data_IF_459259597580
#
_entry.id   IF_459259597580
#
_cell.length_a   1.000
_cell.length_b   1.000
_cell.length_c   1.000
_cell.angle_alpha   90.00
_cell.angle_beta   90.00
_cell.angle_gamma   90.00
#
_symmetry.space_group_name_H-M   'P 1'
#
loop_
_entity.id
_entity.type
_entity.pdbx_description
1 polymer ?
#
# COMPACT_ATOMS: atom_id res chain seq x y z
N UNK A 1 14.15 2.23 1.96
CA UNK A 1 15.48 1.70 1.78
C UNK A 1 15.41 0.31 1.38
N UNK A 2 16.77 -0.28 1.66
CA UNK A 2 16.60 -1.80 0.43
C UNK A 2 17.72 -3.10 1.66
N UNK A 3 18.19 -3.70 1.85
CA UNK A 3 19.08 -4.21 2.10
C UNK A 3 20.39 -3.96 1.92
N UNK A 4 21.01 -4.38 0.69
CA UNK A 4 21.93 -4.67 -0.18
C UNK A 4 21.96 -3.16 -1.28
N UNK A 5 20.76 -2.86 -1.60
CA UNK A 5 20.68 -1.82 -2.64
C UNK A 5 19.96 -1.02 -2.30
N UNK A 6 20.00 0.26 -2.57
CA UNK A 6 18.92 1.13 -1.96
C UNK A 6 18.68 1.80 -3.56
N UNK A 7 17.83 1.31 -4.10
CA UNK A 7 17.15 1.87 -4.94
C UNK A 7 16.34 3.18 -5.34
N UNK A 8 15.80 3.94 -5.61
CA UNK A 8 15.00 4.81 -6.33
C UNK A 8 13.61 4.34 -6.44
N UNK A 9 12.73 4.84 -5.49
CA UNK A 9 11.27 4.41 -5.10
C UNK A 9 9.98 6.01 -4.88
N UNK A 10 9.33 6.04 -6.00
CA UNK A 10 8.31 6.60 -6.32
C UNK A 10 6.86 7.05 -4.89
N UNK A 11 7.94 7.45 -3.84
CA UNK A 11 6.56 7.51 -2.18
C UNK A 11 6.66 8.89 -1.85
N UNK A 12 6.84 9.92 -3.04
CA UNK A 12 6.86 11.42 -2.41
C UNK A 12 5.34 11.79 -2.45
N UNK A 13 4.57 11.10 -2.81
CA UNK A 13 3.00 11.68 -2.25
C UNK A 13 2.66 11.48 -1.04
N UNK A 14 2.97 10.62 -0.58
CA UNK A 14 2.98 9.88 1.15
C UNK A 14 3.63 10.97 1.97
N UNK A 15 4.61 11.68 1.46
CA UNK A 15 5.28 13.08 2.01
C UNK A 15 3.85 14.18 1.95
N UNK A 16 3.81 14.25 0.76
CA UNK A 16 2.80 15.08 0.36
C UNK A 16 1.64 15.22 1.10
N UNK A 17 0.91 14.20 1.21
CA UNK A 17 -0.21 14.08 1.96
C UNK A 17 0.20 14.20 3.56
N UNK A 18 1.24 13.95 4.03
CA UNK A 18 1.78 14.12 5.31
C UNK A 18 1.81 15.69 5.89
N UNK A 19 2.07 16.57 5.10
CA UNK A 19 1.97 18.12 4.60
C UNK A 19 1.18 18.66 4.69
N UNK A 20 0.40 17.99 3.63
CA UNK A 20 -1.04 18.53 3.75
C UNK A 20 -2.28 18.11 5.05
N UNK A 21 -2.14 17.02 5.66
CA UNK A 21 -2.79 16.98 6.62
C UNK A 21 -2.08 17.91 7.74
N UNK A 22 -1.12 17.78 7.99
CA UNK A 22 -0.38 19.20 9.15
C UNK A 22 -1.20 20.59 9.36
N UNK A 23 -0.71 20.99 7.45
CA UNK A 23 -1.11 22.53 7.01
C UNK A 23 -2.63 22.27 7.02
N UNK A 24 -3.40 21.67 7.04
CA UNK A 24 -4.94 21.56 7.65
C UNK A 24 -5.51 21.35 8.47
N UNK A 25 -4.60 20.91 10.02
CA UNK A 25 -4.82 20.55 10.87
C UNK A 25 -5.96 19.37 11.36
N UNK A 26 -5.20 17.94 10.72
CA UNK A 26 -6.35 17.09 10.04
C UNK A 26 -6.45 16.41 11.90
N UNK A 27 -7.83 16.12 12.01
CA UNK A 27 -7.40 15.41 13.29
C UNK A 27 -6.48 14.49 13.45
N UNK A 28 -6.16 13.99 14.50
CA UNK A 28 -5.32 12.77 15.16
C UNK A 28 -5.50 11.30 14.83
N UNK A 29 -6.88 11.03 15.51
CA UNK A 29 -7.73 9.99 14.95
C UNK A 29 -7.76 9.84 13.71
N UNK A 30 -8.21 10.88 13.00
CA UNK A 30 -8.44 10.55 11.39
C UNK A 30 -6.83 10.53 11.03
N UNK A 31 -5.88 11.16 10.91
CA UNK A 31 -4.94 11.04 10.59
C UNK A 31 -3.98 9.80 10.60
N UNK A 32 -4.69 9.11 12.32
CA UNK A 32 -4.44 7.85 12.32
C UNK A 32 -5.06 6.77 11.52
N UNK A 33 -6.41 6.62 11.37
CA UNK A 33 -7.08 5.96 10.51
C UNK A 33 -6.71 5.95 8.78
N UNK A 34 -6.27 7.22 8.10
CA UNK A 34 -6.06 7.29 7.14
C UNK A 34 -4.76 6.32 6.72
N UNK A 35 -3.91 6.58 7.89
CA UNK A 35 -2.60 6.06 7.60
C UNK A 35 -2.38 4.59 8.07
N UNK A 36 -3.08 3.58 8.69
CA UNK A 36 -3.17 2.36 9.11
C UNK A 36 -3.93 1.83 8.63
N UNK A 37 -5.50 2.11 7.86
CA UNK A 37 -6.37 1.18 7.62
C UNK A 37 -7.09 2.48 6.09
N UNK A 38 -6.46 3.35 5.87
CA UNK A 38 -7.25 4.18 4.83
C UNK A 38 -7.84 3.42 3.37
N UNK A 39 -7.32 2.35 3.39
CA UNK A 39 -8.06 1.65 1.79
C UNK A 39 -9.14 1.08 2.37
N UNK A 40 -9.82 0.83 3.67
CA UNK A 40 -10.26 0.59 4.39
C UNK A 40 -11.36 1.07 4.29
N UNK A 41 -11.41 2.24 4.01
CA UNK A 41 -12.55 3.02 4.82
C UNK A 41 -13.61 2.64 3.25
N UNK A 42 -14.69 3.34 4.02
CA UNK A 42 -15.58 3.50 2.61
C UNK A 42 -15.50 4.22 1.62
N UNK A 43 -15.74 3.67 0.42
CA UNK A 43 -14.75 4.70 -1.23
C UNK A 43 -14.18 5.03 -0.86
N UNK A 44 -13.01 4.38 0.02
CA UNK A 44 -11.66 5.45 -0.09
C UNK A 44 -10.76 6.55 -1.16
N UNK A 45 -10.83 8.08 -0.62
CA UNK A 45 -10.01 8.99 -1.71
C UNK A 45 -8.61 8.43 -2.37
N UNK A 46 -8.22 9.05 -3.36
CA UNK A 46 -6.62 8.45 -3.51
C UNK A 46 -5.51 8.89 -2.43
N UNK A 47 -6.14 10.35 -1.62
CA UNK A 47 -5.24 10.86 -1.13
C UNK A 47 -5.43 9.42 0.75
N UNK A 48 -6.33 8.93 0.99
CA UNK A 48 -6.34 7.79 1.96
C UNK A 48 -6.06 6.81 1.50
N UNK A 49 -5.96 6.36 0.39
CA UNK A 49 -5.41 5.36 -0.22
C UNK A 49 -3.30 5.34 0.22
N UNK A 50 -3.10 7.02 -0.29
CA UNK A 50 -1.70 7.62 -0.45
C UNK A 50 -1.30 7.43 0.76
N UNK A 51 -2.42 7.73 2.33
CA UNK A 51 -1.91 7.63 3.59
C UNK A 51 -1.51 6.45 3.81
N UNK A 52 -1.86 4.90 3.48
CA UNK A 52 -1.09 4.12 3.83
C UNK A 52 -0.03 3.46 3.15
N UNK A 53 0.67 4.09 2.32
CA UNK A 53 2.04 4.39 2.22
C UNK A 53 3.15 4.54 3.31
N UNK A 54 2.41 4.94 4.27
CA UNK A 54 3.17 4.68 5.76
C UNK A 54 3.78 3.09 6.16
N UNK A 55 2.78 1.77 5.80
CA UNK A 55 3.22 0.81 5.71
C UNK A 55 4.27 0.65 4.47
N UNK A 56 4.47 1.06 3.14
CA UNK A 56 5.26 0.84 2.38
C UNK A 56 6.62 1.72 2.48
N UNK A 57 7.32 2.46 3.58
CA UNK A 57 8.40 2.91 3.57
C UNK A 57 9.00 1.77 4.89
N UNK A 58 8.90 0.61 4.70
CA UNK A 58 9.57 -0.80 5.03
C UNK A 58 10.88 -0.82 4.09
N UNK A 59 11.68 -1.89 4.43
CA UNK A 59 12.85 -1.97 3.65
C UNK A 59 12.56 -3.42 2.54
N UNK A 60 12.97 -3.23 1.78
CA UNK A 60 12.85 -4.09 0.24
C UNK A 60 14.01 -5.47 -0.08
N UNK A 61 13.77 -6.33 -0.60
CA UNK A 61 15.11 -6.81 -1.07
C UNK A 61 14.76 -7.15 -2.75
N UNK A 62 15.88 -7.00 -3.63
CA UNK A 62 15.68 -6.46 -4.72
C UNK A 62 16.89 -7.50 -5.37
N UNK A 63 17.34 -8.46 -4.22
CA UNK A 63 18.73 -9.06 -4.73
C UNK A 63 18.46 -10.50 -5.36
N UNK A 64 19.25 -11.09 -6.36
CA UNK A 64 18.60 -12.18 -6.94
C UNK A 64 18.61 -13.51 -6.33
N UNK A 65 17.90 -14.43 -6.39
CA UNK A 65 18.43 -15.73 -5.54
C UNK A 65 17.49 -16.15 -3.98
N UNK A 66 16.93 -14.73 -3.75
CA UNK A 66 16.35 -14.88 -2.35
C UNK A 66 14.87 -15.02 -2.79
N UNK A 67 14.15 -15.55 -1.37
CA UNK A 67 12.71 -15.59 -1.37
C UNK A 67 12.07 -14.83 -0.68
N UNK A 68 11.21 -14.38 -1.99
CA UNK A 68 10.62 -12.97 -2.05
C UNK A 68 8.80 -13.41 -0.63
N UNK A 69 8.21 -14.43 -0.20
CA UNK A 69 7.91 -14.73 0.50
C UNK A 69 8.85 -14.38 2.22
N UNK A 70 10.05 -14.33 2.26
CA UNK A 70 10.95 -14.69 3.33
C UNK A 70 10.70 -12.63 3.80
N UNK A 71 10.88 -11.94 2.95
CA UNK A 71 11.57 -10.48 2.86
C UNK A 71 10.27 -10.03 2.72
N UNK A 72 9.23 -10.26 2.56
CA UNK A 72 7.33 -10.21 2.77
C UNK A 72 7.18 -10.24 3.92
N UNK A 73 7.76 -11.41 4.70
CA UNK A 73 7.43 -11.74 6.42
C UNK A 73 8.33 -10.59 7.12
N UNK A 74 9.58 -10.29 6.93
CA UNK A 74 10.36 -9.34 7.39
C UNK A 74 9.82 -8.28 7.07
N UNK A 75 8.68 -7.63 6.42
CA UNK A 75 8.40 -6.48 6.31
C UNK A 75 7.33 -6.39 6.92
N UNK A 76 6.22 -7.43 7.35
CA UNK A 76 5.35 -7.16 8.13
C UNK A 76 5.87 -6.91 9.36
N UNK A 77 6.95 -7.97 10.07
CA UNK A 77 7.36 -7.70 11.25
C UNK A 77 8.22 -6.03 11.43
N UNK A 78 8.40 -5.47 10.55
CA UNK A 78 8.63 -4.00 10.63
C UNK A 78 7.43 -3.09 10.79
N UNK A 79 6.53 -3.71 10.02
CA UNK A 79 5.31 -2.82 10.03
C UNK A 79 4.67 -3.01 12.12
N UNK A 80 5.14 -3.90 11.84
CA UNK A 80 4.12 -4.08 13.61
C UNK A 80 5.33 -3.43 14.40
N UNK A 81 6.52 -3.02 14.29
CA UNK A 81 7.48 -2.85 15.30
C UNK A 81 7.30 -1.23 14.99
N UNK A 82 7.37 -1.05 13.70
CA UNK A 82 7.84 0.49 13.39
C UNK A 82 5.68 1.25 14.33
N UNK A 83 4.75 0.47 13.70
CA UNK A 83 3.49 1.00 14.25
C UNK A 83 3.29 1.13 15.45
N UNK A 84 4.16 0.33 16.74
CA UNK A 84 3.48 0.30 17.87
C UNK A 84 4.98 1.12 18.28
N UNK A 85 5.89 1.71 17.89
CA UNK A 85 6.93 2.53 18.35
C UNK A 85 6.39 3.87 17.74
N UNK A 86 5.91 3.89 17.04
CA UNK A 86 5.01 5.22 16.24
C UNK A 86 4.36 5.73 17.07
N UNK A 87 2.91 5.04 17.18
CA UNK A 87 1.74 5.30 18.23
C UNK A 87 1.14 5.38 19.53
N UNK A 88 2.39 4.31 19.96
CA UNK A 88 2.78 3.93 21.34
C UNK A 88 3.88 4.31 22.05
N UNK A 89 4.71 4.41 21.54
CA UNK A 89 5.84 4.66 22.08
C UNK A 89 7.04 3.14 22.51
N UNK A 90 6.11 2.37 22.11
CA UNK A 90 6.37 1.11 23.00
C UNK A 90 7.44 0.21 21.66
N UNK A 91 8.50 -0.64 22.71
CA UNK A 91 9.49 -1.50 21.60
C UNK A 91 8.78 -3.01 21.51
N UNK A 92 7.77 -3.10 20.56
CA UNK A 92 7.10 -4.25 20.57
C UNK A 92 7.62 -5.51 20.35
N UNK A 93 8.76 -5.35 19.55
CA UNK A 93 10.05 -6.31 18.89
C UNK A 93 10.09 -7.08 20.09
N UNK A 94 10.24 -6.82 21.08
CA UNK A 94 10.72 -7.62 22.29
C UNK A 94 9.95 -8.72 22.40
N UNK A 95 8.55 -8.56 22.27
CA UNK A 95 7.30 -9.61 22.02
C UNK A 95 7.16 -10.82 21.16
N UNK A 96 8.26 -10.66 19.98
CA UNK A 96 8.33 -11.43 19.04
C UNK A 96 8.85 -12.91 19.29
N UNK A 97 9.70 -12.60 20.37
CA UNK A 97 10.49 -14.22 20.89
C UNK A 97 10.13 -14.45 22.18
N UNK A 98 9.26 -13.77 23.09
CA UNK A 98 8.67 -13.56 24.81
C UNK A 98 8.31 -12.79 24.54
N UNK A 99 6.74 -12.81 25.54
CA UNK A 99 5.99 -11.81 26.51
C UNK A 99 6.70 -11.15 26.82
N UNK A 100 6.38 -9.92 26.88
CA UNK A 100 7.20 -8.39 26.76
C UNK A 100 7.37 -8.01 28.89
N UNK A 101 9.09 -7.79 28.57
CA UNK A 101 9.24 -7.70 29.73
C UNK A 101 8.48 -6.90 31.08
N UNK A 102 8.42 -5.23 30.28
CA UNK A 102 7.98 -4.06 30.93
C UNK A 102 6.28 -3.86 30.61
N UNK A 103 6.42 -4.36 29.70
CA UNK A 103 4.79 -3.88 28.53
C UNK A 103 4.02 -4.78 28.97
N UNK A 104 2.62 -4.52 29.34
CA UNK A 104 1.89 -5.83 29.03
C UNK A 104 1.38 -5.81 28.13
N UNK A 105 2.21 -6.58 27.25
CA UNK A 105 2.63 -7.10 25.78
C UNK A 105 2.71 -8.58 25.97
N UNK A 106 1.93 -9.73 25.30
CA UNK A 106 2.21 -10.87 25.71
C UNK A 106 2.60 -11.41 24.08
N UNK A 107 3.90 -12.20 24.31
CA UNK A 107 4.38 -12.91 22.97
C UNK A 107 2.85 -13.51 21.95
N UNK A 108 1.59 -14.01 22.18
CA UNK A 108 0.57 -14.15 21.77
C UNK A 108 -0.21 -13.02 20.90
N UNK A 109 -0.31 -11.84 21.72
CA UNK A 109 -0.95 -10.25 21.01
C UNK A 109 0.64 -9.95 19.72
N UNK A 110 1.37 -10.36 20.47
CA UNK A 110 2.43 -9.80 19.18
C UNK A 110 2.12 -10.45 17.84
N UNK A 111 2.06 -11.46 17.65
CA UNK A 111 1.64 -12.72 16.71
C UNK A 111 -0.01 -12.28 16.22
N UNK A 112 -1.06 -11.46 16.92
CA UNK A 112 -2.23 -11.32 16.45
C UNK A 112 -2.26 -9.92 16.05
N UNK A 113 -0.95 -9.33 16.21
CA UNK A 113 -0.89 -7.69 15.59
C UNK A 113 -0.25 -7.91 14.38
N UNK A 114 0.81 -9.14 14.35
CA UNK A 114 1.24 -9.66 13.10
C UNK A 114 0.58 -9.95 12.03
N UNK A 115 -0.43 -10.76 12.01
CA UNK A 115 -1.67 -11.43 11.55
C UNK A 115 -2.64 -9.84 10.74
N UNK A 116 -2.93 -8.72 11.44
CA UNK A 116 -3.46 -8.06 11.03
C UNK A 116 -2.54 -7.37 9.59
N UNK A 117 -1.07 -7.39 10.07
CA UNK A 117 -0.35 -6.96 8.72
C UNK A 117 -0.02 -7.35 7.74
N UNK A 118 -0.11 -8.71 7.74
CA UNK A 118 0.06 -10.16 6.95
C UNK A 118 -1.13 -10.11 6.21
N UNK A 119 -2.14 -9.52 6.13
CA UNK A 119 -3.17 -9.39 5.37
C UNK A 119 -2.88 -8.36 4.17
N UNK A 120 -1.78 -7.80 4.47
CA UNK A 120 -1.75 -7.30 2.83
C UNK A 120 -1.40 -7.75 1.54
N UNK A 121 -1.58 -7.49 0.74
CA UNK A 121 -1.49 -7.89 -0.81
C UNK A 121 -0.13 -7.62 -1.84
N UNK A 122 0.36 -6.90 -0.69
CA UNK A 122 1.93 -6.60 -1.16
C UNK A 122 2.79 -7.53 -1.08
N UNK A 123 3.79 -7.62 -1.88
CA UNK A 123 4.63 -8.89 -1.99
C UNK A 123 6.37 -8.25 -2.17
N UNK A 124 7.01 -8.52 -1.94
CA UNK A 124 8.62 -8.21 -1.89
C UNK A 124 9.13 -8.19 -3.44
N UNK A 125 8.43 -8.08 -4.70
CA UNK A 125 8.54 -8.59 -5.77
C UNK A 125 9.49 -6.91 -6.21
N UNK A 126 9.89 -7.01 -7.81
CA UNK A 126 10.94 -5.96 -8.19
C UNK A 126 9.98 -5.48 -8.68
N UNK A 127 8.17 -5.63 -9.06
CA UNK A 127 7.43 -4.40 -9.30
C UNK A 127 6.90 -3.51 -8.24
N UNK A 128 6.99 -3.97 -7.32
CA UNK A 128 6.70 -3.17 -5.66
C UNK A 128 4.75 -3.41 -5.60
N UNK A 129 4.23 -4.11 -6.54
CA UNK A 129 2.62 -4.14 -6.21
C UNK A 129 2.29 -4.44 -5.50
N UNK A 130 1.30 -4.01 -5.15
CA UNK A 130 -0.36 -3.02 -5.70
C UNK A 130 0.57 -1.48 -6.00
N UNK A 131 -0.04 -0.75 -7.15
CA UNK A 131 1.17 0.58 -6.94
C UNK A 131 -0.89 0.90 -7.38
N UNK A 132 -0.72 2.40 -6.80
CA UNK A 132 -1.51 3.58 -7.11
C UNK A 132 -0.97 4.53 -8.35
N UNK A 133 -1.67 4.95 -9.84
CA UNK A 133 -1.34 5.51 -10.05
C UNK A 133 -1.79 6.77 -10.06
N UNK A 134 -1.04 7.66 -9.95
CA UNK A 134 -1.41 9.25 -9.59
C UNK A 134 -1.62 10.05 -10.77
N UNK A 135 -2.41 10.67 -11.31
CA UNK A 135 -2.36 11.65 -12.43
C UNK A 135 -3.09 12.80 -12.42
N UNK A 136 -2.44 13.82 -13.40
CA UNK A 136 -2.50 14.94 -13.04
C UNK A 136 -4.13 15.68 -13.76
N UNK A 137 -4.89 16.79 -13.25
CA UNK A 137 -6.00 16.50 -13.79
C UNK A 137 -5.99 16.73 -15.27
N UNK A 138 -5.29 17.14 -16.46
CA UNK A 138 -4.95 17.15 -17.73
C UNK A 138 -5.09 15.22 -17.86
N UNK A 139 -4.14 14.75 -16.91
CA UNK A 139 -3.96 13.31 -17.29
C UNK A 139 -5.57 12.60 -17.27
N UNK A 140 -6.01 12.61 -16.35
CA UNK A 140 -7.26 12.29 -15.59
C UNK A 140 -8.03 12.81 -17.08
N UNK A 141 -8.46 14.00 -17.58
CA UNK A 141 -9.07 13.76 -18.57
C UNK A 141 -8.59 13.69 -19.89
N UNK A 142 -7.17 12.93 -20.40
CA UNK A 142 -7.35 12.51 -20.95
C UNK A 142 -7.47 11.42 -21.34
N UNK A 143 -7.12 10.26 -20.02
CA UNK A 143 -7.46 8.96 -19.98
C UNK A 143 -8.80 9.16 -20.06
N UNK A 144 -9.60 9.85 -19.45
CA UNK A 144 -11.11 9.50 -19.70
C UNK A 144 -11.65 9.58 -21.26
N UNK A 145 -11.42 10.46 -22.23
CA UNK A 145 -11.23 10.79 -23.75
C UNK A 145 -10.84 9.40 -24.07
N UNK A 146 -9.44 8.53 -24.11
CA UNK A 146 -9.03 7.50 -24.47
C UNK A 146 -9.99 6.75 -24.05
N UNK A 147 -10.27 6.08 -23.08
CA UNK A 147 -10.85 5.04 -22.26
C UNK A 147 -12.52 5.53 -23.13
N UNK A 148 -13.04 6.35 -23.56
CA UNK A 148 -14.13 6.18 -24.29
C UNK A 148 -14.24 5.94 -25.60
N UNK A 149 -12.66 6.60 -26.27
CA UNK A 149 -12.83 6.01 -27.70
C UNK A 149 -12.45 4.29 -27.70
N UNK A 150 -11.85 3.54 -26.93
CA UNK A 150 -11.42 2.61 -26.66
C UNK A 150 -13.07 1.84 -26.86
N UNK A 151 -13.98 2.11 -25.61
CA UNK A 151 -15.15 1.50 -25.78
C UNK A 151 -15.75 1.79 -26.98
N UNK A 152 -15.88 2.40 -27.48
CA UNK A 152 -16.23 2.61 -29.08
C UNK A 152 -15.60 1.97 -29.49
N UNK A 153 -14.32 1.91 -30.13
CA UNK A 153 -13.64 0.73 -30.71
C UNK A 153 -14.00 -0.65 -30.80
N UNK A 154 -14.12 -1.23 -29.57
CA UNK A 154 -14.87 -2.71 -28.71
C UNK A 154 -16.34 -2.31 -29.39
N UNK A 155 -17.21 -1.55 -29.11
CA UNK A 155 -18.63 -1.71 -29.68
C UNK A 155 -18.66 -1.70 -31.02
N UNK A 156 -18.04 -1.40 -32.08
CA UNK A 156 -17.76 -1.61 -33.29
C UNK A 156 -17.31 -2.71 -33.93
N UNK A 157 -16.43 -2.73 -33.42
CA UNK A 157 -16.06 -4.26 -33.54
C UNK A 157 -16.41 -5.58 -33.19
N UNK A 158 -17.27 -5.70 -32.16
CA UNK A 158 -18.66 -6.57 -31.79
C UNK A 158 -19.57 -6.80 -32.89
N UNK A 159 -19.76 -5.13 -33.54
CA UNK A 159 -20.81 -5.48 -33.93
C UNK A 159 -20.43 -5.70 -35.11
N UNK A 160 -19.23 -5.72 -35.86
CA UNK A 160 -18.62 -6.06 -36.84
C UNK A 160 -18.63 -7.59 -36.95
N UNK A 161 -17.85 -8.07 -35.84
CA UNK A 161 -17.86 -9.64 -35.91
C UNK A 161 -19.32 -9.99 -36.05
N UNK A 162 -20.31 -9.54 -35.56
CA UNK A 162 -22.04 -10.23 -35.21
C UNK A 162 -22.44 -10.04 -36.37
N UNK A 163 -22.09 -8.81 -37.55
CA UNK A 163 -22.54 -9.01 -38.94
C UNK A 163 -22.14 -10.04 -39.77
N UNK A 164 -20.67 -10.27 -39.14
CA UNK A 164 -19.84 -11.32 -39.99
C UNK A 164 -20.59 -12.16 -39.61
N UNK A 165 -20.91 -13.02 -38.75
CA UNK A 165 -21.26 -14.43 -38.21
C UNK A 165 -22.60 -14.12 -38.76
N UNK A 166 -23.10 -13.63 -38.76
CA UNK A 166 -24.83 -13.67 -39.96
C UNK A 166 -24.67 -13.74 -41.26
N UNK A 167 -23.68 -13.55 -42.06
CA UNK A 167 -24.11 -14.10 -43.21
C UNK A 167 -23.12 -15.03 -43.62
N UNK A 168 -22.57 -16.32 -42.77
CA UNK A 168 -22.46 -17.04 -42.90
C UNK A 168 -22.89 -18.60 -42.34
#
# INVERSE_FOLDING_TARGET
AGYADDKPRTIWAYRDYVIRAFNKNLPFDQFTYEQLAGDLLPNPSDEQIIATAFHRNTQTNNEGGTNDEEFRNVAVVDRVNTTYATWMGTTMACAQCHTHKYDPITHEEYFQSFDIFNQTQDSDQKDERPLLSIFSDEQKKEKARLEKEIQNLENSLQNAEANTAMQT
#
